data_IF_419735961131
#
_entry.id   IF_419735961131
#
_cell.length_a   1.000
_cell.length_b   1.000
_cell.length_c   1.000
_cell.angle_alpha   90.00
_cell.angle_beta   90.00
_cell.angle_gamma   90.00
#
_symmetry.space_group_name_H-M   'P 1'
#
loop_
_entity.id
_entity.type
_entity.pdbx_description
1 polymer ?
#
# COMPACT_ATOMS: atom_id res chain seq x y z
N UNK A 1 11.28 -2.62 1.26
CA UNK A 1 10.63 -1.90 -0.08
C UNK A 1 10.03 -3.42 -0.74
N UNK A 2 9.09 -3.67 -0.18
CA UNK A 2 8.15 -4.87 -0.64
C UNK A 2 6.89 -4.71 -0.93
N UNK A 3 6.24 -3.42 -1.42
CA UNK A 3 5.35 -3.54 -2.08
C UNK A 3 4.71 -3.51 -2.95
N UNK A 4 5.90 -3.52 -4.67
CA UNK A 4 5.90 -4.61 -5.14
C UNK A 4 5.91 -5.80 -5.91
N UNK A 5 5.91 -6.74 -4.89
CA UNK A 5 5.70 -7.92 -4.61
C UNK A 5 4.80 -8.68 -3.90
N UNK A 6 4.06 -7.27 -3.20
CA UNK A 6 2.67 -7.60 -3.01
C UNK A 6 1.27 -7.09 -3.79
N UNK A 7 1.91 -6.51 -5.04
CA UNK A 7 0.91 -6.55 -6.27
C UNK A 7 0.59 -8.14 -6.77
N UNK A 8 -0.84 -7.86 -7.41
CA UNK A 8 -0.72 -8.92 -8.52
C UNK A 8 -0.02 -8.75 -9.51
N UNK A 9 0.47 -10.07 -10.40
CA UNK A 9 0.57 -9.89 -11.69
C UNK A 9 0.49 -8.97 -12.86
N UNK A 10 -1.15 -8.83 -12.62
CA UNK A 10 -1.76 -7.94 -13.86
C UNK A 10 -1.47 -6.43 -13.21
N UNK A 11 -1.61 -6.16 -12.16
CA UNK A 11 -1.13 -4.70 -11.64
C UNK A 11 0.26 -4.45 -11.51
N UNK A 12 1.39 -5.46 -11.77
CA UNK A 12 2.72 -4.88 -12.17
C UNK A 12 2.95 -4.59 -13.61
N UNK A 13 2.27 -5.66 -14.32
CA UNK A 13 2.44 -5.28 -15.68
C UNK A 13 1.30 -3.65 -16.15
N UNK A 14 0.65 -3.45 -15.13
CA UNK A 14 -0.17 -2.28 -15.51
C UNK A 14 0.63 -1.13 -15.09
N UNK A 15 1.90 -1.15 -14.03
CA UNK A 15 3.00 -0.22 -13.70
C UNK A 15 3.49 -0.20 -14.70
N UNK A 16 4.37 -1.29 -15.64
CA UNK A 16 5.13 -1.24 -16.44
C UNK A 16 4.58 -0.76 -17.61
N UNK A 17 3.36 -1.01 -17.56
CA UNK A 17 3.10 -0.26 -19.20
C UNK A 17 2.85 1.17 -19.09
N UNK A 18 2.09 1.74 -17.61
CA UNK A 18 2.47 2.75 -17.17
C UNK A 18 3.66 3.69 -17.37
N UNK A 19 4.50 3.12 -16.81
CA UNK A 19 5.78 3.68 -17.26
C UNK A 19 6.04 4.02 -18.80
N UNK A 20 5.88 2.72 -19.59
CA UNK A 20 5.73 2.80 -21.29
C UNK A 20 5.80 4.46 -21.29
N UNK A 21 4.56 4.45 -20.94
CA UNK A 21 3.50 5.51 -21.81
C UNK A 21 4.05 6.79 -20.63
N UNK A 22 5.10 6.59 -19.92
CA UNK A 22 5.68 7.86 -19.38
C UNK A 22 4.74 8.49 -18.37
N UNK A 23 3.88 7.75 -17.68
CA UNK A 23 2.59 8.37 -17.45
C UNK A 23 1.72 8.96 -17.57
N UNK A 24 1.45 9.02 -19.36
CA UNK A 24 0.35 9.56 -20.22
C UNK A 24 -0.81 8.57 -19.53
N UNK A 25 -2.21 8.57 -18.80
CA UNK A 25 -3.33 7.79 -18.51
C UNK A 25 -4.09 7.44 -20.16
N UNK A 26 -3.65 9.05 -20.95
CA UNK A 26 -4.58 8.81 -22.40
C UNK A 26 -3.87 7.98 -23.28
N UNK A 27 -2.17 7.62 -22.60
CA UNK A 27 -1.53 6.52 -23.83
C UNK A 27 -2.13 5.12 -23.51
N UNK A 28 -2.34 5.09 -22.34
CA UNK A 28 -2.79 4.13 -21.71
C UNK A 28 -3.71 3.53 -21.60
N UNK A 29 -4.67 4.31 -22.04
CA UNK A 29 -6.04 4.16 -22.08
C UNK A 29 -6.14 3.87 -23.75
N UNK A 30 -5.45 4.16 -24.56
CA UNK A 30 -5.23 3.45 -26.26
C UNK A 30 -4.96 2.01 -26.06
N UNK A 31 -4.13 2.20 -25.30
CA UNK A 31 -3.08 0.91 -25.13
C UNK A 31 -4.22 0.06 -24.45
N UNK A 32 -4.97 -0.01 -23.61
CA UNK A 32 -5.57 -0.76 -23.03
C UNK A 32 -6.85 -1.28 -23.54
N UNK A 33 -7.38 -0.37 -24.78
CA UNK A 33 -8.92 -0.24 -25.43
C UNK A 33 -9.72 0.37 -24.42
N UNK A 34 -9.58 1.13 -23.33
CA UNK A 34 -10.65 1.18 -22.66
C UNK A 34 -10.64 2.91 -22.09
N UNK A 35 -11.82 3.55 -21.77
CA UNK A 35 -11.89 5.02 -21.74
C UNK A 35 -10.62 5.30 -20.58
N UNK A 36 -10.57 6.69 -20.71
CA UNK A 36 -9.50 7.04 -20.11
C UNK A 36 -9.98 7.45 -18.23
N UNK A 37 -11.23 7.68 -17.74
CA UNK A 37 -12.11 7.02 -16.73
C UNK A 37 -11.65 5.40 -16.33
N UNK A 38 -11.56 4.92 -16.86
CA UNK A 38 -11.70 3.96 -16.67
C UNK A 38 -9.86 2.98 -16.42
N UNK A 39 -8.78 4.04 -16.90
CA UNK A 39 -7.60 3.91 -16.31
C UNK A 39 -7.28 4.66 -15.65
N UNK A 40 -7.93 5.44 -15.19
CA UNK A 40 -7.76 6.62 -14.04
C UNK A 40 -8.13 5.95 -12.62
N UNK A 41 -9.10 5.27 -12.57
CA UNK A 41 -9.90 4.58 -11.26
C UNK A 41 -8.92 3.20 -11.40
N UNK A 42 -8.13 2.37 -12.31
CA UNK A 42 -7.66 1.48 -12.11
C UNK A 42 -6.09 2.46 -11.34
N UNK A 43 -5.36 3.51 -11.95
CA UNK A 43 -3.77 3.91 -11.20
C UNK A 43 -4.47 4.45 -9.58
N UNK A 44 -5.30 5.03 -9.57
CA UNK A 44 -6.38 5.42 -8.34
C UNK A 44 -6.20 4.21 -7.01
N UNK A 45 -6.69 3.43 -7.80
CA UNK A 45 -6.74 1.81 -6.68
C UNK A 45 -5.33 1.39 -6.69
N UNK A 46 -4.23 1.72 -6.98
CA UNK A 46 -2.81 1.57 -7.23
C UNK A 46 -2.29 2.58 -6.21
N UNK A 47 -2.20 3.53 -6.13
CA UNK A 47 -2.17 4.42 -5.36
C UNK A 47 -2.45 4.11 -4.05
N UNK A 48 -3.85 3.86 -3.39
CA UNK A 48 -4.54 3.25 -2.13
C UNK A 48 -3.70 2.37 -1.89
N UNK A 49 -3.53 0.96 -2.41
CA UNK A 49 -2.87 -0.36 -2.28
C UNK A 49 -1.15 0.09 -2.25
N UNK A 50 -0.52 1.02 -2.66
CA UNK A 50 0.80 1.17 -2.23
C UNK A 50 0.85 1.83 -0.91
N UNK A 51 0.03 2.53 -0.88
CA UNK A 51 0.23 3.83 0.61
C UNK A 51 -0.81 2.79 1.57
N UNK A 52 -1.36 1.89 1.28
CA UNK A 52 -2.12 0.47 2.30
C UNK A 52 -0.80 -0.09 3.00
N UNK A 53 0.14 -0.82 1.95
CA UNK A 53 1.21 -1.44 2.15
C UNK A 53 2.34 -0.48 3.15
N UNK A 54 2.99 1.05 2.37
CA UNK A 54 3.34 1.46 3.15
C UNK A 54 3.71 1.93 4.76
N UNK A 55 2.03 2.24 4.87
CA UNK A 55 1.86 2.43 6.26
C UNK A 55 1.82 1.34 7.24
N UNK A 56 1.29 -0.07 6.37
CA UNK A 56 1.40 -1.26 7.25
C UNK A 56 3.35 -1.74 7.42
N UNK A 57 4.57 -0.89 6.75
CA UNK A 57 5.39 -1.50 7.40
C UNK A 57 5.84 -0.75 8.76
N UNK A 58 5.24 0.77 8.53
CA UNK A 58 5.37 1.91 10.18
C UNK A 58 4.29 1.99 10.97
N UNK A 59 3.30 0.87 11.38
CA UNK A 59 2.78 1.37 12.16
C UNK A 59 3.34 0.97 13.52
N UNK A 60 3.00 2.20 14.33
CA UNK A 60 3.25 2.01 15.64
C UNK A 60 3.20 0.74 16.28
N UNK A 61 1.98 0.00 16.31
CA UNK A 61 0.98 -1.00 16.44
C UNK A 61 1.90 -2.31 15.98
N UNK A 62 2.73 -2.58 14.98
CA UNK A 62 3.23 -3.13 14.46
C UNK A 62 5.08 -3.24 15.55
N UNK A 63 5.32 -2.13 15.42
CA UNK A 63 6.37 -2.08 16.47
C UNK A 63 6.04 -2.13 17.75
N UNK A 64 4.93 -2.26 18.23
CA UNK A 64 4.73 -2.72 20.05
C UNK A 64 4.56 -3.74 19.99
N UNK A 65 3.81 -4.46 18.64
CA UNK A 65 3.71 -5.69 18.59
C UNK A 65 5.04 -6.94 18.55
N UNK A 66 5.83 -5.88 17.97
CA UNK A 66 7.30 -6.72 17.74
C UNK A 66 8.08 -6.68 19.06
N UNK A 67 6.95 -5.48 20.11
CA UNK A 67 8.40 -5.41 21.45
C UNK A 67 7.83 -6.51 21.83
N UNK A 68 6.42 -6.80 21.83
CA UNK A 68 5.58 -8.17 22.30
C UNK A 68 6.83 -9.79 22.12
N UNK A 69 6.95 -9.50 21.02
CA UNK A 69 7.35 -10.82 20.51
C UNK A 69 8.71 -10.91 20.88
N UNK A 70 9.33 -10.01 21.38
CA UNK A 70 10.84 -9.84 21.55
C UNK A 70 10.79 -9.88 22.78
N UNK A 71 9.98 -10.30 23.93
CA UNK A 71 9.45 -10.19 25.39
C UNK A 71 9.72 -8.98 25.99
N UNK A 72 10.05 -7.85 24.98
CA UNK A 72 10.80 -6.46 25.93
C UNK A 72 9.30 -5.86 26.31
N UNK A 73 7.88 -6.42 26.11
CA UNK A 73 6.88 -5.53 26.57
C UNK A 73 5.64 -6.52 26.61
N UNK A 74 5.30 -6.21 27.86
CA UNK A 74 3.97 -7.24 27.92
C UNK A 74 2.71 -7.00 27.14
N UNK A 75 2.07 -8.23 26.78
CA UNK A 75 0.76 -8.38 25.65
C UNK A 75 0.36 -6.89 26.56
N UNK A 76 -0.30 -6.72 27.71
CA UNK A 76 -1.65 -5.98 28.32
C UNK A 76 -0.97 -4.83 28.51
N UNK A 77 0.34 -4.33 28.79
CA UNK A 77 0.82 -3.05 28.61
C UNK A 77 1.08 -2.55 26.95
N UNK A 78 1.31 -3.43 25.98
CA UNK A 78 1.03 -3.23 24.60
C UNK A 78 -0.14 -2.61 24.35
N UNK A 79 -1.56 -3.42 24.82
CA UNK A 79 -2.80 -2.66 24.56
C UNK A 79 -3.49 -1.54 24.64
N UNK A 80 -2.64 -1.40 26.32
CA UNK A 80 -2.81 -0.19 27.06
C UNK A 80 -1.94 1.00 26.25
N UNK A 81 -0.68 0.52 25.39
CA UNK A 81 -0.01 1.57 24.89
C UNK A 81 -0.76 1.99 22.96
N UNK A 82 -1.28 0.52 22.69
CA UNK A 82 -1.94 0.97 21.68
C UNK A 82 -2.73 2.19 21.72
N UNK A 83 -3.84 1.32 22.96
CA UNK A 83 -5.24 2.05 23.33
C UNK A 83 -4.94 3.62 23.36
N UNK A 84 -4.56 3.86 24.28
CA UNK A 84 -3.96 5.42 24.32
C UNK A 84 -3.05 6.53 23.22
N UNK A 85 -2.72 5.85 22.19
CA UNK A 85 -2.07 6.12 21.06
C UNK A 85 -3.48 6.56 20.09
N UNK A 86 -4.42 5.70 19.90
CA UNK A 86 -5.55 5.83 19.16
C UNK A 86 -6.65 6.69 20.09
N UNK A 87 -6.42 7.43 20.98
CA UNK A 87 -7.33 8.33 21.51
C UNK A 87 -6.75 10.19 21.47
N UNK A 88 -5.80 9.85 20.60
CA UNK A 88 -5.07 11.41 20.53
C UNK A 88 -5.30 11.39 18.97
#
# INVERSE_FOLDING_TARGET
MDWFFNLEDEEQEFIKQFIFASGSLKELARYYGVSYPTVRLRVDRLIEKIALNDTKKDSFEVSIMQMVIDEKVSLSSAKEIIRKYREI
#
